data_IF_892033380075
#
_entry.id   IF_892033380075
#
_cell.length_a   1.000
_cell.length_b   1.000
_cell.length_c   1.000
_cell.angle_alpha   90.00
_cell.angle_beta   90.00
_cell.angle_gamma   90.00
#
_symmetry.space_group_name_H-M   'P 1'
#
loop_
_entity.id
_entity.type
_entity.pdbx_description
1 polymer ?
#
# COMPACT_ATOMS: atom_id res chain seq x y z
N UNK A 1 -8.05 -35.40 27.32
CA UNK A 1 -7.96 -34.31 25.97
C UNK A 1 -6.77 -34.43 25.57
N UNK A 2 -6.88 -34.64 24.00
CA UNK A 2 -5.78 -34.62 23.18
C UNK A 2 -5.18 -33.46 22.07
N UNK A 3 -3.75 -32.69 22.61
CA UNK A 3 -3.55 -31.84 21.83
C UNK A 3 -2.58 -31.52 20.48
N UNK A 4 -4.04 -31.71 19.62
CA UNK A 4 -3.52 -31.79 18.06
C UNK A 4 -2.97 -30.53 17.85
N UNK A 5 -3.82 -29.38 18.46
CA UNK A 5 -2.89 -27.84 18.25
C UNK A 5 -1.92 -27.43 18.71
N UNK A 6 -1.28 -27.38 17.60
CA UNK A 6 0.46 -27.08 18.29
C UNK A 6 1.15 -25.79 17.56
N UNK A 7 1.69 -24.90 18.45
CA UNK A 7 2.25 -23.98 17.39
C UNK A 7 3.49 -23.83 16.68
N UNK A 8 4.01 -23.52 15.57
CA UNK A 8 4.92 -23.44 14.95
C UNK A 8 5.96 -22.87 15.19
N UNK A 9 7.39 -23.13 15.97
CA UNK A 9 8.34 -22.47 16.01
C UNK A 9 9.31 -22.47 14.92
N UNK A 10 9.49 -23.16 13.55
CA UNK A 10 10.34 -23.26 13.18
C UNK A 10 9.42 -22.98 11.71
N UNK A 11 9.64 -21.79 10.82
CA UNK A 11 8.58 -21.77 8.95
C UNK A 11 9.24 -22.44 8.42
N UNK A 12 8.54 -23.19 7.46
CA UNK A 12 8.88 -23.98 6.46
C UNK A 12 9.69 -23.11 5.27
N UNK A 13 11.17 -23.92 5.12
CA UNK A 13 12.08 -23.80 4.26
C UNK A 13 11.82 -24.02 2.89
N UNK A 14 12.01 -22.73 1.73
CA UNK A 14 11.78 -22.97 0.42
C UNK A 14 12.69 -23.84 -0.36
N UNK A 15 12.84 -24.48 -1.26
CA UNK A 15 13.46 -24.88 -1.91
C UNK A 15 13.81 -26.61 -2.34
N UNK A 16 12.81 -27.44 -1.84
CA UNK A 16 12.60 -28.58 -2.06
C UNK A 16 11.85 -29.32 -3.10
N UNK A 17 10.41 -28.95 -3.08
CA UNK A 17 9.58 -29.18 -4.20
C UNK A 17 8.71 -28.48 -4.82
N UNK A 18 8.85 -27.06 -5.08
CA UNK A 18 8.62 -25.90 -6.08
C UNK A 18 9.36 -24.70 -6.45
N UNK A 19 10.23 -25.02 -7.59
CA UNK A 19 10.95 -23.60 -8.13
C UNK A 19 12.36 -23.67 -7.18
N UNK A 20 12.87 -24.70 -6.73
CA UNK A 20 14.08 -24.95 -6.03
C UNK A 20 14.94 -26.24 -6.85
N UNK A 21 16.18 -26.72 -6.56
CA UNK A 21 16.73 -27.80 -7.09
C UNK A 21 16.08 -29.19 -6.70
N UNK A 22 15.03 -29.32 -7.45
CA UNK A 22 14.26 -31.25 -7.65
C UNK A 22 14.83 -31.84 -7.75
N UNK A 23 14.80 -33.02 -6.78
CA UNK A 23 15.66 -34.20 -6.25
C UNK A 23 14.81 -35.28 -7.19
N UNK A 24 13.68 -35.28 -7.62
CA UNK A 24 12.22 -35.31 -8.46
C UNK A 24 11.80 -34.77 -9.67
N UNK A 25 11.62 -35.72 -10.52
CA UNK A 25 11.58 -35.13 -11.92
C UNK A 25 10.97 -33.88 -11.98
N UNK A 26 10.87 -33.22 -13.28
CA UNK A 26 9.99 -31.86 -13.94
C UNK A 26 8.44 -32.30 -14.16
N UNK A 27 7.54 -31.56 -13.08
CA UNK A 27 6.44 -32.04 -13.10
C UNK A 27 5.42 -31.22 -14.02
N UNK A 28 4.64 -32.09 -14.65
CA UNK A 28 3.47 -31.74 -16.22
C UNK A 28 2.50 -30.77 -15.31
N UNK A 29 2.14 -30.49 -14.36
CA UNK A 29 1.38 -29.64 -13.39
C UNK A 29 1.63 -28.33 -13.59
N UNK A 30 0.77 -27.64 -14.35
CA UNK A 30 0.84 -26.26 -13.82
C UNK A 30 -0.26 -25.37 -13.19
N UNK A 31 -0.33 -24.50 -13.37
CA UNK A 31 -1.51 -23.53 -12.12
C UNK A 31 -2.37 -22.19 -13.47
N UNK A 32 -3.64 -21.94 -13.38
CA UNK A 32 -3.82 -20.88 -14.45
C UNK A 32 -3.21 -19.67 -13.95
N UNK A 33 -2.65 -20.06 -13.24
CA UNK A 33 -1.35 -18.34 -12.97
C UNK A 33 -0.57 -18.73 -13.46
N UNK A 34 0.00 -19.80 -14.43
CA UNK A 34 1.29 -20.22 -14.53
C UNK A 34 1.61 -19.86 -16.15
N UNK A 35 0.15 -19.64 -16.79
CA UNK A 35 0.19 -19.90 -18.04
C UNK A 35 0.98 -18.32 -18.65
N UNK A 36 0.82 -18.15 -19.76
CA UNK A 36 2.09 -17.30 -20.25
C UNK A 36 1.19 -16.07 -20.41
N UNK A 37 1.26 -14.25 -19.74
CA UNK A 37 1.19 -13.52 -19.21
C UNK A 37 2.58 -12.51 -19.22
N UNK A 38 1.95 -10.91 -19.67
CA UNK A 38 2.97 -10.46 -19.78
C UNK A 38 4.12 -10.93 -20.16
N UNK A 39 4.37 -11.53 -21.73
CA UNK A 39 5.74 -11.68 -21.92
C UNK A 39 5.98 -11.30 -22.70
N UNK A 40 6.22 -9.92 -22.10
CA UNK A 40 6.78 -8.58 -23.31
C UNK A 40 7.29 -7.46 -21.83
N UNK A 41 8.38 -7.35 -21.61
CA UNK A 41 9.14 -6.39 -20.72
C UNK A 41 8.67 -5.16 -21.39
N UNK A 42 8.54 -4.28 -20.51
CA UNK A 42 8.35 -2.53 -20.83
C UNK A 42 10.00 -1.72 -20.67
N UNK A 43 10.26 -1.15 -21.81
CA UNK A 43 11.84 -0.54 -21.16
C UNK A 43 11.30 0.85 -21.36
N UNK A 44 12.38 1.63 -20.38
CA UNK A 44 11.97 2.86 -20.05
C UNK A 44 12.07 3.64 -21.51
N UNK A 45 11.13 4.28 -21.82
CA UNK A 45 11.74 5.53 -22.67
C UNK A 45 11.96 6.89 -22.50
N UNK A 46 12.91 7.11 -23.37
CA UNK A 46 13.72 8.87 -23.42
C UNK A 46 12.25 10.30 -22.54
N UNK A 47 12.57 9.87 -21.27
CA UNK A 47 12.26 10.92 -20.25
C UNK A 47 11.49 10.24 -19.30
N UNK A 48 11.70 9.05 -19.30
CA UNK A 48 10.89 8.32 -18.44
C UNK A 48 12.84 7.85 -17.13
N UNK A 49 13.55 8.93 -16.87
CA UNK A 49 14.37 8.55 -16.89
C UNK A 49 15.29 7.71 -17.41
N UNK A 50 15.93 6.80 -18.15
CA UNK A 50 16.21 5.77 -19.06
C UNK A 50 18.16 6.22 -18.27
N UNK A 51 19.19 5.17 -18.13
CA UNK A 51 19.73 5.23 -17.73
C UNK A 51 20.85 6.33 -18.52
N UNK A 52 20.68 6.13 -19.63
CA UNK A 52 21.71 7.15 -20.47
C UNK A 52 21.47 8.97 -19.61
N UNK A 53 20.24 8.90 -19.42
CA UNK A 53 19.88 10.44 -18.74
C UNK A 53 20.20 10.38 -17.80
N UNK A 54 20.04 9.66 -16.46
CA UNK A 54 20.82 9.66 -15.10
C UNK A 54 21.94 9.77 -15.26
N UNK A 55 22.96 9.13 -16.53
CA UNK A 55 24.49 9.40 -16.25
C UNK A 55 24.59 10.81 -16.53
N UNK A 56 24.02 11.57 -17.46
CA UNK A 56 24.08 12.78 -18.10
C UNK A 56 23.86 14.16 -16.79
N UNK A 57 23.09 13.64 -15.90
CA UNK A 57 22.32 14.52 -15.45
C UNK A 57 23.31 15.18 -13.59
N UNK A 58 23.36 16.11 -13.43
CA UNK A 58 23.80 16.48 -12.16
C UNK A 58 22.55 16.15 -10.67
N UNK A 59 22.75 14.70 -10.50
CA UNK A 59 21.59 14.43 -9.02
C UNK A 59 21.74 15.55 -8.21
N UNK A 60 22.63 15.79 -7.52
CA UNK A 60 23.46 16.17 -6.68
C UNK A 60 22.31 17.90 -6.21
N UNK A 61 23.19 18.64 -7.54
CA UNK A 61 22.50 19.53 -7.88
C UNK A 61 20.85 20.27 -8.10
N UNK A 62 20.42 19.30 -9.11
CA UNK A 62 18.33 18.96 -8.96
C UNK A 62 17.92 18.92 -7.76
N UNK A 63 18.74 17.91 -6.84
CA UNK A 63 18.12 17.40 -5.35
C UNK A 63 18.54 19.00 -4.57
N UNK A 64 19.29 19.57 -4.28
CA UNK A 64 19.55 21.14 -3.79
C UNK A 64 18.12 21.99 -4.15
N UNK A 65 18.20 22.01 -5.53
CA UNK A 65 17.63 22.71 -6.27
C UNK A 65 16.14 22.45 -5.62
N UNK A 66 15.67 21.10 -5.81
CA UNK A 66 13.70 20.75 -5.67
C UNK A 66 13.75 21.12 -4.17
N UNK A 67 14.66 20.66 -3.41
CA UNK A 67 14.93 21.01 -1.91
C UNK A 67 14.80 22.92 -1.52
N UNK A 68 15.82 23.69 -2.19
CA UNK A 68 15.68 24.86 -1.74
C UNK A 68 14.24 25.68 -2.42
N UNK A 69 13.26 24.71 -3.22
CA UNK A 69 11.70 25.46 -3.73
C UNK A 69 10.90 24.52 -2.97
N UNK A 70 11.26 22.88 -2.64
CA UNK A 70 10.26 23.13 -1.28
C UNK A 70 10.32 23.61 -0.18
N UNK A 71 11.38 23.99 0.63
CA UNK A 71 11.23 24.76 1.87
C UNK A 71 11.36 26.39 1.37
N UNK A 72 11.11 26.74 0.26
CA UNK A 72 10.70 28.34 -0.24
C UNK A 72 9.42 28.57 0.09
N UNK A 73 8.86 27.16 -0.15
CA UNK A 73 7.31 27.29 -0.64
C UNK A 73 6.88 26.54 0.68
N UNK A 74 7.06 25.65 1.44
CA UNK A 74 6.96 25.24 2.82
C UNK A 74 7.09 26.30 4.05
N UNK A 75 7.85 27.30 4.40
CA UNK A 75 8.14 28.41 5.30
C UNK A 75 6.95 29.09 5.21
N UNK A 76 6.31 29.43 4.29
CA UNK A 76 5.76 30.77 3.89
C UNK A 76 4.15 29.95 4.40
N UNK A 77 4.02 28.48 4.65
CA UNK A 77 2.70 27.60 5.23
C UNK A 77 2.37 27.08 6.27
N UNK A 78 4.05 27.02 7.09
CA UNK A 78 4.12 26.87 8.38
C UNK A 78 4.51 27.21 9.24
N UNK A 79 4.76 28.65 9.35
CA UNK A 79 4.87 29.44 10.44
C UNK A 79 3.53 30.17 10.83
N UNK A 80 2.46 30.31 10.15
CA UNK A 80 1.16 30.84 10.52
C UNK A 80 0.09 29.22 11.92
N UNK A 81 0.31 28.43 11.45
CA UNK A 81 -0.26 27.53 11.93
C UNK A 81 0.52 26.53 13.08
N UNK A 82 1.81 26.72 13.40
CA UNK A 82 2.31 26.57 14.91
C UNK A 82 1.76 27.75 15.69
N UNK A 83 2.40 28.57 15.20
CA UNK A 83 1.86 29.66 16.65
C UNK A 83 0.55 29.86 17.05
N UNK A 84 -0.30 29.60 16.33
CA UNK A 84 -2.16 29.01 16.75
C UNK A 84 -2.29 27.99 17.10
N UNK A 85 -1.23 26.54 17.21
CA UNK A 85 -1.51 25.52 18.47
C UNK A 85 -0.89 25.75 19.51
N UNK A 86 0.24 26.56 19.99
CA UNK A 86 0.61 26.97 21.47
C UNK A 86 -0.56 27.21 22.63
N UNK A 87 -1.11 27.29 22.16
CA UNK A 87 -2.12 27.88 23.10
C UNK A 87 -3.54 26.85 23.35
N UNK A 88 -3.21 25.82 23.57
CA UNK A 88 -4.95 24.83 24.20
C UNK A 88 -4.39 23.24 24.08
N UNK A 89 -4.50 23.33 25.32
CA UNK A 89 -4.98 21.98 25.78
C UNK A 89 -4.07 20.77 25.75
N UNK A 90 -3.57 20.54 27.40
CA UNK A 90 -3.50 19.31 28.09
C UNK A 90 -4.23 17.98 27.78
N UNK A 91 -3.92 17.43 27.16
CA UNK A 91 -5.05 16.28 26.96
C UNK A 91 -4.08 14.88 27.49
N UNK A 92 -3.87 14.90 29.16
CA UNK A 92 -3.63 13.97 29.32
C UNK A 92 -4.43 14.14 30.84
N UNK A 93 -5.59 13.47 30.47
CA UNK A 93 -6.61 13.50 31.64
C UNK A 93 -7.64 12.24 30.70
N UNK A 94 -7.61 10.90 31.55
CA UNK A 94 -8.86 10.30 31.13
C UNK A 94 -10.13 10.25 31.47
N UNK A 95 -10.75 10.00 29.91
CA UNK A 95 -11.68 9.94 29.90
C UNK A 95 -12.52 8.07 29.85
N UNK A 96 -12.68 7.43 30.42
CA UNK A 96 -13.05 6.16 30.09
C UNK A 96 -14.09 6.10 29.22
N UNK A 97 -14.20 5.50 27.87
CA UNK A 97 -15.31 5.87 27.13
C UNK A 97 -15.51 4.40 27.28
N UNK A 98 -16.93 4.49 27.41
CA UNK A 98 -17.79 3.02 28.03
C UNK A 98 -17.75 2.25 26.82
N UNK A 99 -17.04 0.91 27.14
CA UNK A 99 -17.07 -0.02 26.07
C UNK A 99 -18.36 -0.94 25.09
N UNK A 100 -19.38 -0.22 25.12
CA UNK A 100 -20.76 -0.78 24.84
C UNK A 100 -21.84 -0.38 23.41
N UNK A 101 -21.29 0.63 22.78
CA UNK A 101 -22.02 0.73 21.94
C UNK A 101 -21.93 -0.45 20.34
N UNK A 102 -22.79 -1.48 21.02
CA UNK A 102 -23.14 -2.50 19.95
C UNK A 102 -22.58 -2.13 18.66
N UNK A 103 -21.80 -3.35 18.28
CA UNK A 103 -20.93 -3.12 16.57
C UNK A 103 -22.12 -4.38 15.91
N UNK A 104 -23.41 -3.93 15.53
CA UNK A 104 -23.79 -4.83 14.63
C UNK A 104 -23.48 -5.00 13.27
N UNK A 105 -23.20 -6.05 12.92
CA UNK A 105 -22.62 -5.77 11.72
C UNK A 105 -23.70 -5.46 10.20
N UNK A 106 -24.27 -4.47 10.22
CA UNK A 106 -25.18 -3.96 9.23
C UNK A 106 -24.74 -4.19 7.91
N UNK A 107 -24.98 -5.69 7.25
CA UNK A 107 -24.90 -6.75 6.04
C UNK A 107 -25.74 -5.67 5.10
N UNK A 108 -25.84 -4.14 4.74
CA UNK A 108 -26.16 -3.17 3.68
C UNK A 108 -25.51 -3.95 2.37
N UNK A 109 -26.45 -4.26 1.53
CA UNK A 109 -26.08 -4.94 0.20
C UNK A 109 -25.92 -3.36 -0.56
N UNK A 110 -24.99 -2.92 -1.71
CA UNK A 110 -24.69 -2.19 -2.66
C UNK A 110 -24.80 -1.57 -3.62
N UNK A 111 -26.21 -2.40 -4.09
CA UNK A 111 -26.64 -2.44 -5.47
C UNK A 111 -27.98 -2.01 -5.36
N UNK A 112 -29.05 -1.16 -4.72
CA UNK A 112 -30.20 -1.25 -4.98
C UNK A 112 -30.39 0.61 -4.89
N UNK A 113 -30.12 0.90 -5.91
CA UNK A 113 -29.95 2.32 -6.33
C UNK A 113 -30.31 2.03 -8.02
N UNK A 114 -31.41 2.63 -7.90
CA UNK A 114 -31.90 2.71 -9.78
C UNK A 114 -32.67 1.67 -10.12
N UNK A 115 -34.26 2.22 -10.63
CA UNK A 115 -34.92 3.37 -11.27
C UNK A 115 -36.34 3.78 -10.78
N UNK A 116 -37.16 4.64 -10.07
CA UNK A 116 -38.37 5.33 -10.59
C UNK A 116 -38.52 5.86 -11.78
N UNK A 117 -38.83 5.56 -12.59
CA UNK A 117 -39.28 5.45 -13.48
C UNK A 117 -40.90 6.79 -13.96
N UNK A 118 -40.45 8.10 -14.01
CA UNK A 118 -41.44 8.97 -13.65
C UNK A 118 -42.75 8.60 -14.85
N UNK A 119 -43.94 8.41 -13.68
CA UNK A 119 -45.19 8.04 -15.04
C UNK A 119 -45.80 9.44 -14.93
N UNK A 120 -45.62 10.21 -16.18
CA UNK A 120 -46.68 11.07 -16.68
C UNK A 120 -46.38 10.99 -18.07
N UNK A 121 -47.96 10.75 -18.42
CA UNK A 121 -48.59 11.29 -19.69
C UNK A 121 -48.58 10.39 -20.79
#
# INVERSE_FOLDING_TARGET
>A
MTTAARPTWAPAKGGQEQGGTRIFGPSQKYSSRDIASHTTLKPRREGQDTQEELEKRDLREELEDRERRHFSSKDKGYHDDRDRRRGSGHYLEGVKRDTEDRIVPRNIDADDTDEDSDKER
#
